data_IF_652484971363
#
_entry.id   IF_652484971363
#
_cell.length_a   1.000
_cell.length_b   1.000
_cell.length_c   1.000
_cell.angle_alpha   90.00
_cell.angle_beta   90.00
_cell.angle_gamma   90.00
#
_symmetry.space_group_name_H-M   'P 1'
#
loop_
_entity.id
_entity.type
_entity.pdbx_description
1 polymer ?
#
# COMPACT_ATOMS: atom_id res chain seq x y z
N UNK A 1 -1.26 13.22 -1.62
CA UNK A 1 -0.23 13.33 -2.52
C UNK A 1 0.29 14.86 -2.81
N UNK A 2 1.38 15.16 -2.33
CA UNK A 2 2.04 16.36 -2.71
C UNK A 2 2.23 16.89 -4.19
N UNK A 3 2.59 15.68 -4.87
CA UNK A 3 2.80 15.43 -6.51
C UNK A 3 4.01 15.65 -6.50
N UNK A 4 4.52 17.13 -6.90
CA UNK A 4 6.55 17.41 -6.62
C UNK A 4 6.40 18.39 -5.30
N UNK A 5 7.67 18.12 -4.33
CA UNK A 5 8.09 18.85 -3.67
C UNK A 5 8.63 20.10 -4.65
N UNK A 6 8.94 20.17 -5.65
CA UNK A 6 10.08 21.12 -6.55
C UNK A 6 8.60 22.31 -6.72
N UNK A 7 8.80 23.85 -6.28
CA UNK A 7 8.19 24.63 -6.60
C UNK A 7 8.02 25.30 -7.70
N UNK A 8 8.82 25.19 -8.72
CA UNK A 8 8.51 25.58 -10.55
C UNK A 8 7.83 24.58 -10.86
N UNK A 9 8.08 23.30 -10.56
CA UNK A 9 7.48 22.15 -11.34
C UNK A 9 6.23 21.90 -10.89
N UNK A 10 5.78 22.16 -9.86
CA UNK A 10 4.83 22.73 -9.10
C UNK A 10 3.79 23.64 -9.52
N UNK A 11 4.04 24.66 -9.81
CA UNK A 11 3.67 25.79 -10.50
C UNK A 11 3.22 25.35 -12.04
N UNK A 12 4.20 24.59 -12.35
CA UNK A 12 3.88 24.42 -14.09
C UNK A 12 3.02 23.56 -14.12
N UNK A 13 2.91 23.06 -12.97
CA UNK A 13 2.19 21.44 -13.48
C UNK A 13 0.39 21.84 -13.30
N UNK A 14 0.32 22.69 -11.87
CA UNK A 14 -1.26 23.31 -10.91
C UNK A 14 -1.16 24.40 -11.22
N UNK A 15 -2.11 24.99 -12.11
CA UNK A 15 -2.25 26.22 -12.56
C UNK A 15 -2.28 27.08 -10.93
N UNK A 16 -2.15 28.19 -10.60
CA UNK A 16 -2.25 29.22 -9.76
C UNK A 16 -3.80 29.83 -9.57
N UNK A 17 -4.78 29.85 -10.65
CA UNK A 17 -5.94 30.30 -10.50
C UNK A 17 -6.83 28.87 -9.59
N UNK A 18 -6.22 27.43 -10.01
CA UNK A 18 -6.92 26.71 -9.13
C UNK A 18 -6.34 26.64 -7.68
N UNK A 19 -7.56 25.30 -7.18
CA UNK A 19 -7.34 25.46 -5.24
C UNK A 19 -6.29 24.34 -5.10
N UNK A 20 -5.95 23.51 -6.67
CA UNK A 20 -4.43 23.02 -6.27
C UNK A 20 -3.39 23.43 -6.73
N UNK A 21 -3.42 24.78 -7.37
CA UNK A 21 -2.47 25.43 -7.21
C UNK A 21 -1.29 26.39 -6.04
N UNK A 22 -2.31 26.14 -5.31
CA UNK A 22 -1.84 26.70 -4.23
C UNK A 22 -1.05 25.97 -3.42
N UNK A 23 0.42 25.77 -3.28
CA UNK A 23 1.50 24.94 -3.17
C UNK A 23 1.77 25.09 -1.73
N UNK A 24 1.69 25.69 -0.96
CA UNK A 24 1.69 25.74 0.59
C UNK A 24 0.13 25.18 1.22
N UNK A 25 -1.06 25.23 0.70
CA UNK A 25 -2.19 25.21 1.43
C UNK A 25 -2.07 23.63 1.08
N UNK A 26 -1.60 23.24 0.15
CA UNK A 26 -1.57 21.56 -0.41
C UNK A 26 -0.14 21.13 0.08
N UNK A 27 0.68 21.39 0.71
CA UNK A 27 1.98 20.93 1.75
C UNK A 27 1.19 21.04 3.12
N UNK A 28 0.56 21.65 3.51
CA UNK A 28 0.26 22.05 4.85
C UNK A 28 -0.93 20.96 5.40
N UNK A 29 -1.79 20.43 4.06
CA UNK A 29 -2.94 19.78 4.13
C UNK A 29 -2.53 18.69 5.30
N UNK A 30 -1.77 17.81 5.63
CA UNK A 30 -1.90 16.34 6.24
C UNK A 30 -1.51 17.23 7.95
N UNK A 31 -0.89 18.24 8.11
CA UNK A 31 -0.80 19.02 9.49
C UNK A 31 -2.45 19.60 10.14
N UNK A 32 -3.27 19.91 8.90
CA UNK A 32 -4.47 20.79 9.08
C UNK A 32 -5.25 19.22 9.32
N UNK A 33 -5.51 18.01 8.58
CA UNK A 33 -5.97 17.01 9.20
C UNK A 33 -5.86 16.38 10.65
N UNK A 34 -4.67 16.56 10.74
CA UNK A 34 -3.89 15.88 11.89
C UNK A 34 -4.45 17.24 13.37
N UNK A 35 -4.96 18.17 13.16
CA UNK A 35 -5.38 19.45 13.79
C UNK A 35 -7.01 19.15 13.96
N UNK A 36 -7.92 18.38 12.56
CA UNK A 36 -8.93 18.04 13.23
C UNK A 36 -9.60 16.69 13.55
N UNK A 37 -8.43 16.22 13.88
CA UNK A 37 -8.66 14.92 14.72
C UNK A 37 -8.35 13.72 13.97
N UNK A 38 -7.29 13.89 12.94
CA UNK A 38 -7.58 12.49 11.57
C UNK A 38 -5.79 11.99 12.00
N UNK A 39 -5.58 10.83 12.85
CA UNK A 39 -4.29 10.90 13.31
C UNK A 39 -3.34 9.71 12.65
N UNK A 40 -4.27 9.58 11.16
CA UNK A 40 -3.80 8.38 10.19
C UNK A 40 -3.91 9.41 9.08
N UNK A 41 -2.72 9.37 8.44
CA UNK A 41 -2.88 10.02 7.06
C UNK A 41 -1.52 9.14 6.36
N UNK A 42 -1.62 9.66 4.96
CA UNK A 42 -0.50 9.01 3.77
C UNK A 42 0.18 10.57 3.18
N UNK A 43 0.92 10.16 3.17
CA UNK A 43 1.76 10.99 1.67
C UNK A 43 2.11 10.68 0.64
N UNK A 44 2.54 11.68 -0.71
CA UNK A 44 3.18 10.75 -1.68
C UNK A 44 3.72 11.87 -2.64
N UNK A 45 4.40 11.36 -3.44
CA UNK A 45 5.31 12.18 -4.81
C UNK A 45 4.82 11.43 -6.03
N UNK A 46 4.50 12.03 -6.91
CA UNK A 46 4.13 11.35 -8.44
C UNK A 46 5.41 11.91 -8.81
N UNK A 47 6.41 10.56 -9.29
CA UNK A 47 7.48 10.28 -9.93
C UNK A 47 7.61 10.20 -11.23
N UNK A 48 8.27 11.40 -11.44
CA UNK A 48 8.00 11.45 -13.10
C UNK A 48 7.96 12.72 -13.65
N UNK A 49 7.38 13.81 -12.78
CA UNK A 49 7.28 14.67 -12.98
C UNK A 49 9.03 15.70 -12.76
N UNK A 50 9.40 15.81 -11.78
CA UNK A 50 10.91 16.00 -11.77
C UNK A 50 11.98 14.86 -11.43
N UNK A 51 12.75 15.71 -10.65
CA UNK A 51 14.19 14.88 -10.46
C UNK A 51 13.51 13.98 -9.10
N UNK A 52 13.52 12.46 -9.55
CA UNK A 52 13.01 11.73 -8.06
C UNK A 52 13.86 11.53 -7.23
N UNK A 53 15.03 12.06 -7.07
CA UNK A 53 16.19 12.41 -6.16
C UNK A 53 15.68 13.58 -5.32
N UNK A 54 15.18 14.51 -5.70
CA UNK A 54 14.64 15.65 -5.25
C UNK A 54 13.11 15.14 -4.30
N UNK A 55 12.67 14.90 -5.21
CA UNK A 55 11.33 14.10 -4.81
C UNK A 55 11.39 12.99 -3.26
N UNK A 56 12.68 12.32 -3.47
CA UNK A 56 13.00 11.46 -2.17
C UNK A 56 13.26 12.40 -1.06
N UNK A 57 14.21 13.36 -1.43
CA UNK A 57 14.78 14.00 -0.20
C UNK A 57 13.41 14.72 0.57
N UNK A 58 12.29 15.83 -0.52
CA UNK A 58 11.06 16.14 0.15
C UNK A 58 9.80 15.60 0.69
N UNK A 59 10.13 14.07 0.21
CA UNK A 59 9.36 13.10 1.22
C UNK A 59 9.93 12.79 2.77
N UNK A 60 11.19 12.78 2.12
CA UNK A 60 11.61 12.02 3.57
C UNK A 60 11.78 13.29 4.49
N UNK A 61 12.20 14.41 3.82
CA UNK A 61 12.15 15.75 4.96
C UNK A 61 10.69 15.72 5.39
N UNK A 62 9.83 15.94 4.23
CA UNK A 62 8.25 16.24 5.31
C UNK A 62 7.89 15.18 6.25
N UNK A 63 7.80 13.45 5.88
CA UNK A 63 7.61 13.07 6.97
C UNK A 63 8.42 13.31 8.27
N UNK A 64 9.89 13.50 8.16
CA UNK A 64 10.24 14.05 9.61
C UNK A 64 9.93 14.90 10.10
N UNK A 65 9.57 16.08 9.44
CA UNK A 65 8.62 17.43 10.09
C UNK A 65 7.37 16.75 10.86
N UNK A 66 6.18 15.98 10.10
CA UNK A 66 5.08 15.30 10.83
C UNK A 66 5.18 15.15 11.70
N UNK A 67 6.90 14.06 11.55
CA UNK A 67 6.38 13.40 13.26
C UNK A 67 7.57 14.18 14.15
N UNK A 68 8.07 15.14 13.33
CA UNK A 68 8.53 16.04 14.98
C UNK A 68 7.37 17.12 15.45
N UNK A 69 6.61 17.45 14.69
CA UNK A 69 5.76 18.36 14.82
C UNK A 69 4.50 17.65 15.42
N UNK A 70 3.99 16.84 15.24
CA UNK A 70 2.63 16.19 15.31
C UNK A 70 2.75 14.80 16.26
N UNK A 71 3.70 14.48 16.48
CA UNK A 71 4.41 13.33 17.44
C UNK A 71 3.95 12.27 16.69
N UNK A 72 3.55 12.06 15.57
CA UNK A 72 3.19 11.11 14.92
C UNK A 72 3.74 11.34 13.38
N UNK A 73 4.80 10.38 12.43
CA UNK A 73 4.26 10.58 11.19
C UNK A 73 3.91 10.31 9.97
N UNK A 74 3.60 10.24 8.99
CA UNK A 74 2.67 9.57 7.65
C UNK A 74 2.53 8.03 8.25
N UNK A 75 1.20 7.53 7.83
CA UNK A 75 1.06 6.06 8.37
C UNK A 75 1.51 5.40 7.10
N UNK A 76 0.77 6.38 5.99
CA UNK A 76 1.59 5.55 4.66
C UNK A 76 2.37 6.89 3.83
N UNK A 77 3.37 6.12 2.34
CA UNK A 77 4.21 6.74 1.89
C UNK A 77 3.48 5.71 0.34
N UNK A 78 3.39 7.01 -0.05
CA UNK A 78 2.99 6.39 -1.76
C UNK A 78 3.78 6.94 -2.41
N UNK A 79 4.03 6.19 -3.86
CA UNK A 79 4.99 6.17 -4.75
C UNK A 79 4.89 6.24 -6.18
N UNK A 80 3.50 6.82 -6.30
CA UNK A 80 3.24 6.49 -7.97
C UNK A 80 4.57 7.15 -8.65
N UNK A 81 4.75 6.23 -10.15
CA UNK A 81 4.86 6.54 -11.23
C UNK A 81 4.06 6.94 -11.95
N UNK A 82 4.18 8.09 -12.46
CA UNK A 82 3.11 8.81 -14.07
C UNK A 82 3.27 7.93 -15.13
N UNK A 83 1.97 7.91 -15.74
CA UNK A 83 1.34 6.67 -16.54
C UNK A 83 0.99 7.70 -17.47
N UNK A 84 0.68 7.45 -18.64
CA UNK A 84 -0.26 7.43 -19.89
C UNK A 84 -1.60 7.95 -19.57
N UNK A 85 -2.18 8.74 -20.05
CA UNK A 85 -3.59 9.54 -19.48
C UNK A 85 -4.11 10.21 -20.51
N UNK A 86 -5.36 9.99 -20.63
CA UNK A 86 -6.51 10.79 -22.23
C UNK A 86 -5.80 12.37 -21.73
N UNK A 87 -5.71 12.85 -22.70
CA UNK A 87 -5.33 14.37 -23.42
C UNK A 87 -3.75 14.65 -22.11
N UNK A 88 -2.96 13.82 -21.74
CA UNK A 88 -1.65 14.01 -20.97
C UNK A 88 -0.43 14.27 -21.93
N UNK A 89 0.68 14.90 -21.84
CA UNK A 89 1.68 14.57 -22.38
C UNK A 89 2.30 14.61 -21.73
N UNK A 90 3.45 13.46 -22.15
CA UNK A 90 4.14 12.59 -21.12
C UNK A 90 5.94 13.36 -21.80
N UNK A 91 6.31 13.97 -20.64
CA UNK A 91 7.99 14.33 -20.91
C UNK A 91 8.54 13.20 -20.75
N UNK A 92 9.82 12.95 -21.28
CA UNK A 92 10.65 11.63 -21.15
C UNK A 92 11.93 12.10 -20.33
N UNK A 93 11.75 13.70 -20.17
CA UNK A 93 12.86 14.34 -19.40
C UNK A 93 13.12 13.63 -17.97
N UNK A 94 11.74 13.48 -17.64
CA UNK A 94 12.14 12.78 -15.53
C UNK A 94 11.62 11.29 -15.66
N UNK A 95 11.10 10.45 -16.79
CA UNK A 95 10.76 8.92 -16.58
C UNK A 95 11.77 8.46 -15.81
N UNK A 96 11.06 7.98 -14.68
CA UNK A 96 11.75 6.97 -13.77
C UNK A 96 12.11 5.26 -13.97
N UNK A 97 13.25 5.07 -14.25
CA UNK A 97 13.39 3.30 -15.08
C UNK A 97 12.88 2.93 -13.81
N UNK A 98 13.00 1.78 -14.27
CA UNK A 98 12.55 0.54 -12.42
C UNK A 98 14.05 0.13 -11.82
N UNK A 99 14.77 0.17 -12.05
CA UNK A 99 16.27 0.87 -11.25
C UNK A 99 16.05 1.64 -10.21
N UNK A 100 15.68 2.81 -10.80
CA UNK A 100 15.65 4.06 -9.85
C UNK A 100 14.30 4.10 -9.21
N UNK A 101 13.15 3.26 -9.93
CA UNK A 101 12.14 3.33 -9.09
C UNK A 101 12.24 2.27 -7.32
N UNK A 102 13.21 1.13 -7.95
CA UNK A 102 13.99 0.52 -6.69
C UNK A 102 14.87 1.01 -5.80
N UNK A 103 15.21 2.00 -5.93
CA UNK A 103 16.20 2.94 -5.34
C UNK A 103 15.11 4.17 -4.77
N UNK A 104 13.80 4.30 -4.84
CA UNK A 104 13.03 5.35 -4.66
C UNK A 104 12.29 4.27 -3.42
N UNK A 105 12.08 3.14 -3.56
CA UNK A 105 11.21 2.41 -3.05
C UNK A 105 12.37 1.65 -1.64
N UNK A 106 13.59 2.27 -1.83
CA UNK A 106 14.90 1.67 -0.94
C UNK A 106 14.76 2.89 0.23
N UNK A 107 14.86 3.77 -0.19
CA UNK A 107 15.26 5.14 0.63
C UNK A 107 14.22 5.83 1.44
N UNK A 108 12.59 5.95 1.03
CA UNK A 108 11.73 6.38 1.91
C UNK A 108 11.40 5.94 3.00
N UNK A 109 11.87 5.77 4.85
CA UNK A 109 11.01 5.68 5.60
C UNK A 109 11.92 6.13 7.00
N UNK A 110 11.68 6.81 7.36
CA UNK A 110 12.74 6.83 8.63
C UNK A 110 11.88 5.43 9.51
N UNK A 111 12.20 4.50 9.39
CA UNK A 111 12.21 2.84 9.51
C UNK A 111 10.89 2.61 9.91
N UNK A 112 9.56 3.08 9.98
CA UNK A 112 8.77 2.77 10.52
C UNK A 112 7.52 3.55 9.68
N UNK A 113 7.37 3.78 8.71
CA UNK A 113 5.90 3.85 8.15
C UNK A 113 6.36 2.88 6.75
N UNK A 114 5.36 2.18 6.93
CA UNK A 114 4.48 1.74 5.80
C UNK A 114 4.51 2.45 4.45
N UNK A 115 5.62 1.57 3.11
CA UNK A 115 5.57 1.86 1.73
C UNK A 115 4.44 1.64 1.00
N UNK A 116 3.43 2.25 0.32
CA UNK A 116 2.65 2.15 -0.36
C UNK A 116 3.15 2.22 -1.97
N UNK A 117 3.21 1.10 -2.85
CA UNK A 117 3.53 1.12 -4.35
C UNK A 117 2.21 0.54 -5.14
N UNK A 118 2.31 1.23 -6.20
CA UNK A 118 1.50 0.64 -7.68
C UNK A 118 1.80 -0.20 -8.11
N UNK A 119 1.18 -1.28 -8.37
CA UNK A 119 1.87 -2.88 -8.99
C UNK A 119 1.91 -2.06 -10.26
N UNK A 120 3.26 -2.23 -10.74
CA UNK A 120 4.06 -2.54 -12.31
C UNK A 120 3.13 -3.60 -13.06
N UNK A 121 3.12 -3.20 -14.25
CA UNK A 121 3.01 -4.20 -15.23
C UNK A 121 3.64 -4.84 -15.79
N UNK A 122 3.49 -6.02 -15.34
CA UNK A 122 5.20 -6.87 -16.00
C UNK A 122 5.63 -7.14 -17.31
N UNK A 123 4.93 -5.86 -18.13
CA UNK A 123 5.37 -6.01 -19.81
C UNK A 123 7.14 -5.60 -20.11
N UNK A 124 7.53 -6.25 -19.85
CA UNK A 124 9.28 -6.60 -20.41
C UNK A 124 10.17 -7.06 -20.19
N UNK A 125 10.70 -7.82 -18.67
CA UNK A 125 11.84 -8.26 -18.20
C UNK A 125 10.84 -8.90 -16.64
N UNK A 126 11.80 -10.30 -16.62
CA UNK A 126 11.63 -10.85 -15.78
C UNK A 126 12.73 -10.68 -14.32
N UNK A 127 12.44 -9.66 -13.92
CA UNK A 127 13.22 -9.06 -12.52
C UNK A 127 12.93 -8.05 -12.00
N UNK A 128 11.21 -7.98 -11.37
CA UNK A 128 10.65 -7.55 -10.21
C UNK A 128 10.29 -8.54 -9.11
N UNK A 129 12.16 -9.54 -8.71
CA UNK A 129 11.97 -10.27 -8.22
C UNK A 129 11.04 -10.10 -6.92
N UNK A 130 10.41 -11.00 -5.79
CA UNK A 130 9.72 -10.81 -5.10
C UNK A 130 10.31 -10.88 -3.52
N UNK A 131 11.85 -10.59 -3.32
CA UNK A 131 12.66 -9.66 -3.28
C UNK A 131 12.91 -8.56 -3.06
N UNK A 132 12.86 -7.67 -4.21
CA UNK A 132 12.70 -6.72 -4.32
C UNK A 132 11.30 -5.63 -3.98
N UNK A 133 10.22 -6.08 -3.81
CA UNK A 133 8.72 -6.08 -2.82
C UNK A 133 9.28 -6.31 -1.40
N UNK A 134 10.36 -5.90 -0.71
CA UNK A 134 10.54 -6.36 0.73
C UNK A 134 10.25 -5.15 1.15
N UNK A 135 9.88 -4.25 0.88
CA UNK A 135 9.25 -2.53 1.70
C UNK A 135 8.43 -2.07 1.24
N UNK A 136 7.59 -2.91 0.02
CA UNK A 136 5.96 -2.70 -0.23
C UNK A 136 5.26 -3.55 0.84
N UNK A 137 4.73 -2.83 1.61
CA UNK A 137 4.26 -3.28 2.26
C UNK A 137 2.34 -3.30 1.93
N UNK A 138 1.61 -2.36 1.06
CA UNK A 138 0.48 -2.34 0.73
C UNK A 138 0.33 -2.23 -1.21
N UNK A 139 -0.41 -3.04 -1.64
CA UNK A 139 -0.43 -3.23 -3.24
C UNK A 139 -1.98 -3.36 -3.49
N UNK A 140 -2.24 -2.39 -4.72
CA UNK A 140 -3.77 -2.31 -5.58
C UNK A 140 -3.87 -3.90 -6.12
N UNK A 141 -4.76 -4.04 -6.09
CA UNK A 141 -5.19 -5.57 -6.98
C UNK A 141 -6.46 -5.53 -7.20
N UNK A 142 -6.72 -5.96 -8.37
CA UNK A 142 -8.24 -6.01 -8.89
C UNK A 142 -8.86 -4.87 -9.67
N UNK A 143 -7.78 -4.17 -9.73
CA UNK A 143 -8.18 -2.64 -9.69
C UNK A 143 -9.56 -1.93 -11.01
N UNK A 144 -10.19 -1.81 -11.15
CA UNK A 144 -10.93 -0.84 -12.15
C UNK A 144 -10.93 0.71 -11.63
N UNK A 145 -10.61 1.52 -12.65
CA UNK A 145 -10.12 2.66 -12.55
C UNK A 145 -11.34 3.83 -13.52
N UNK A 146 -11.90 2.65 -13.87
CA UNK A 146 -13.11 3.73 -14.80
C UNK A 146 -14.08 4.04 -13.70
N UNK A 147 -14.70 5.76 -14.07
CA UNK A 147 -15.97 6.30 -13.14
C UNK A 147 -17.02 5.09 -13.24
N UNK A 148 -17.46 4.26 -12.31
CA UNK A 148 -18.44 3.24 -12.28
C UNK A 148 -17.77 1.57 -12.77
N UNK A 149 -16.40 1.66 -12.51
CA UNK A 149 -16.05 0.42 -13.49
C UNK A 149 -15.93 -1.08 -13.16
N UNK A 150 -16.40 -0.85 -11.63
CA UNK A 150 -17.03 -2.20 -10.74
C UNK A 150 -18.41 -2.98 -11.52
N UNK A 151 -19.36 -1.71 -12.14
CA UNK A 151 -20.66 -2.13 -12.29
C UNK A 151 -20.63 -2.64 -13.61
N UNK A 152 -21.24 -3.59 -13.57
CA UNK A 152 -21.00 -4.84 -15.48
C UNK A 152 -21.92 -3.83 -16.33
N UNK A 153 -22.91 -2.86 -15.73
CA UNK A 153 -23.95 -2.04 -16.35
C UNK A 153 -23.55 -1.05 -16.99
N UNK A 154 -22.57 -0.67 -16.36
CA UNK A 154 -21.82 0.46 -16.37
C UNK A 154 -21.29 1.16 -18.07
N UNK A 155 -21.72 1.81 -18.75
CA UNK A 155 -21.54 1.92 -20.60
C UNK A 155 -20.65 3.17 -20.47
N UNK A 156 -20.31 3.70 -19.42
CA UNK A 156 -18.95 4.94 -19.61
C UNK A 156 -17.71 4.10 -19.31
N UNK A 157 -17.34 3.86 -20.00
CA UNK A 157 -16.16 3.08 -20.38
C UNK A 157 -14.84 3.83 -20.47
N UNK A 158 -14.92 5.22 -20.62
CA UNK A 158 -14.05 6.31 -21.53
C UNK A 158 -13.38 7.42 -20.88
N UNK A 159 -13.75 6.97 -19.31
CA UNK A 159 -13.18 8.01 -18.30
C UNK A 159 -12.40 7.53 -17.62
N UNK A 160 -10.48 6.60 -17.98
CA UNK A 160 -9.64 6.02 -16.91
C UNK A 160 -9.01 7.44 -16.68
N UNK A 161 -8.29 6.75 -15.14
CA UNK A 161 -7.52 8.70 -14.45
C UNK A 161 -6.18 8.05 -15.28
N UNK A 162 -5.64 7.17 -15.06
CA UNK A 162 -4.32 6.99 -16.34
C UNK A 162 -4.46 5.30 -16.96
N UNK A 163 -3.39 4.84 -17.91
CA UNK A 163 -3.84 3.66 -17.80
C UNK A 163 -2.82 2.79 -17.32
N UNK A 164 -3.98 1.97 -16.80
CA UNK A 164 -3.56 0.67 -15.37
C UNK A 164 -1.90 -0.67 -16.16
N UNK A 165 -1.99 -0.44 -15.02
CA UNK A 165 -0.56 -1.30 -15.12
C UNK A 165 -0.32 -2.87 -15.05
N UNK A 166 -1.27 -3.00 -13.96
CA UNK A 166 -1.59 -4.58 -13.66
C UNK A 166 -2.97 -4.71 -13.95
N UNK A 167 -3.37 -5.49 -15.19
CA UNK A 167 -4.96 -5.83 -15.45
C UNK A 167 -5.23 -7.51 -14.40
N UNK A 168 -4.39 -8.00 -14.12
CA UNK A 168 -4.78 -9.29 -13.22
C UNK A 168 -6.10 -8.83 -12.48
N UNK A 169 -6.84 -10.41 -12.22
CA UNK A 169 -7.65 -10.31 -11.13
C UNK A 169 -7.35 -10.32 -9.57
N UNK A 170 -7.91 -9.95 -8.60
CA UNK A 170 -7.45 -10.42 -7.15
C UNK A 170 -6.91 -12.00 -7.06
N UNK A 171 -7.48 -12.84 -7.49
CA UNK A 171 -6.86 -14.16 -7.21
C UNK A 171 -5.35 -14.44 -8.03
N UNK A 172 -5.12 -13.93 -9.40
CA UNK A 172 -4.32 -14.07 -9.66
C UNK A 172 -2.88 -13.45 -8.78
N UNK A 173 -3.18 -12.37 -8.52
CA UNK A 173 -1.77 -11.64 -7.89
C UNK A 173 -1.54 -12.23 -6.27
N UNK A 174 -3.11 -12.45 -6.19
CA UNK A 174 -3.37 -13.78 -4.38
C UNK A 174 -1.96 -14.75 -4.66
N UNK A 175 -2.44 -15.63 -5.84
CA UNK A 175 -1.37 -17.05 -6.41
C UNK A 175 -0.09 -16.69 -6.82
N UNK A 176 0.08 -15.46 -7.54
CA UNK A 176 1.71 -14.78 -7.70
C UNK A 176 2.77 -14.45 -6.20
N UNK A 177 1.80 -14.06 -5.05
CA UNK A 177 2.25 -13.77 -3.79
C UNK A 177 2.22 -15.02 -2.98
N UNK A 178 1.72 -15.88 -3.11
CA UNK A 178 1.78 -17.25 -2.66
C UNK A 178 2.85 -18.23 -2.84
N UNK A 179 2.65 -17.90 -4.38
CA UNK A 179 4.05 -18.98 -4.94
C UNK A 179 5.41 -18.32 -4.28
N UNK A 180 5.34 -16.78 -4.06
CA UNK A 180 6.28 -16.03 -3.69
C UNK A 180 6.83 -15.84 -2.02
N UNK A 181 5.75 -16.93 -1.49
CA UNK A 181 5.50 -17.20 0.10
C UNK A 181 5.62 -15.69 1.12
N UNK A 182 4.57 -15.22 0.18
CA UNK A 182 4.54 -14.15 1.12
C UNK A 182 2.80 -14.48 1.73
N UNK A 183 2.38 -13.73 2.41
CA UNK A 183 1.24 -13.44 3.48
C UNK A 183 0.33 -12.43 2.75
N UNK A 184 -0.62 -12.65 1.81
CA UNK A 184 -1.45 -11.32 1.34
C UNK A 184 -2.04 -11.31 2.57
N UNK A 185 -3.03 -10.33 3.29
CA UNK A 185 -3.74 -9.60 4.11
C UNK A 185 -4.63 -8.69 3.71
N UNK A 186 -5.54 -8.70 4.36
CA UNK A 186 -6.98 -8.17 4.47
C UNK A 186 -7.25 -7.40 5.56
N UNK A 187 -6.09 -7.48 6.38
CA UNK A 187 -6.10 -6.93 7.97
C UNK A 187 -6.71 -5.61 8.10
N UNK A 188 -7.56 -5.47 8.86
CA UNK A 188 -8.24 -3.99 9.61
C UNK A 188 -8.12 -4.14 10.66
N UNK A 189 -7.48 -4.74 11.74
CA UNK A 189 -7.53 -4.83 13.01
C UNK A 189 -7.19 -3.50 13.90
N UNK A 190 -6.17 -3.02 13.16
CA UNK A 190 -5.60 -1.83 13.93
C UNK A 190 -6.33 -0.54 14.24
N UNK A 191 -7.69 -0.56 12.81
CA UNK A 191 -8.67 0.31 13.07
C UNK A 191 -9.73 0.09 14.29
N UNK A 192 -10.12 -1.18 14.08
CA UNK A 192 -10.94 -2.09 15.28
C UNK A 192 -10.64 -1.42 16.56
N UNK A 193 -9.79 -1.63 16.95
CA UNK A 193 -8.94 -1.67 18.01
C UNK A 193 -8.50 0.05 18.53
N UNK A 194 -8.78 1.06 17.28
CA UNK A 194 -8.17 1.67 17.90
C UNK A 194 -6.74 2.05 17.56
N UNK A 195 -5.82 1.59 17.34
CA UNK A 195 -4.30 1.68 17.05
C UNK A 195 -3.86 2.37 15.90
N UNK A 196 -4.66 3.33 16.16
CA UNK A 196 -3.81 4.64 15.11
C UNK A 196 -2.76 5.55 15.42
N UNK A 197 -2.50 6.49 14.53
CA UNK A 197 -1.67 7.64 15.34
C UNK A 197 0.34 7.14 15.75
N UNK A 198 -0.52 7.96 16.89
CA UNK A 198 0.97 7.36 18.02
C UNK A 198 0.91 5.74 18.33
N UNK A 199 -0.37 5.47 18.94
CA UNK A 199 -0.53 4.06 19.27
C UNK A 199 -0.07 2.80 18.23
N UNK A 200 -0.31 2.91 17.45
CA UNK A 200 0.38 2.28 15.93
C UNK A 200 2.35 2.36 16.33
N UNK A 201 2.57 3.34 16.10
CA UNK A 201 3.78 3.64 15.85
C UNK A 201 4.33 3.23 17.07
N UNK A 202 3.81 3.03 18.61
CA UNK A 202 4.25 2.24 19.60
C UNK A 202 4.60 1.00 19.38
N UNK A 203 3.49 -0.04 18.74
CA UNK A 203 3.79 -1.21 18.30
C UNK A 203 4.80 -1.43 17.20
N UNK A 204 4.69 -0.82 16.37
CA UNK A 204 5.51 -0.80 14.88
C UNK A 204 6.65 -0.98 15.09
N UNK A 205 7.19 0.58 15.88
CA UNK A 205 8.57 1.26 16.14
C UNK A 205 9.48 -0.06 16.88
N UNK A 206 9.27 -0.86 18.01
CA UNK A 206 9.82 -1.45 18.71
C UNK A 206 9.89 -2.91 17.83
N UNK A 207 8.72 -2.86 16.26
CA UNK A 207 8.98 -4.38 16.02
C UNK A 207 7.66 -5.17 16.65
N UNK A 208 6.88 -4.97 17.86
CA UNK A 208 5.73 -5.46 18.62
C UNK A 208 5.10 -6.08 17.50
N UNK A 209 4.69 -5.19 16.23
CA UNK A 209 3.33 -5.02 15.26
C UNK A 209 3.70 -6.75 15.06
N UNK A 210 4.30 -7.35 14.80
CA UNK A 210 4.76 -8.71 14.32
C UNK A 210 4.09 -10.03 14.76
N UNK A 211 3.76 -9.61 16.67
CA UNK A 211 2.78 -10.58 17.04
C UNK A 211 1.40 -10.78 16.43
N UNK A 212 0.63 -9.37 15.88
CA UNK A 212 -0.39 -9.10 15.37
C UNK A 212 -0.32 -9.50 14.19
N UNK A 213 0.06 -8.49 13.89
CA UNK A 213 -0.05 -8.48 12.03
C UNK A 213 0.22 -10.09 11.13
N UNK A 214 1.18 -11.05 11.51
CA UNK A 214 1.14 -12.42 10.88
C UNK A 214 -0.09 -12.95 11.16
N UNK A 215 -0.37 -13.34 12.28
CA UNK A 215 -1.80 -13.70 12.94
C UNK A 215 -2.63 -13.54 12.00
N UNK A 216 -3.22 -12.10 11.97
CA UNK A 216 -4.00 -11.39 11.40
C UNK A 216 -3.93 -11.69 9.80
N UNK A 217 -2.77 -11.73 9.35
CA UNK A 217 -2.44 -12.22 8.42
C UNK A 217 -3.12 -13.32 7.54
N UNK A 218 -2.48 -14.37 8.53
CA UNK A 218 -3.26 -15.68 8.51
C UNK A 218 -4.66 -16.05 8.43
N UNK A 219 -5.12 -15.19 9.72
CA UNK A 219 -6.77 -15.19 9.64
C UNK A 219 -7.90 -14.66 8.14
N UNK A 220 -7.19 -13.20 8.07
CA UNK A 220 -7.59 -12.72 6.81
C UNK A 220 -7.58 -13.20 5.26
N UNK A 221 -6.39 -14.33 5.75
CA UNK A 221 -5.83 -14.94 4.12
C UNK A 221 -6.83 -16.04 4.05
N UNK A 222 -7.43 -16.91 5.27
CA UNK A 222 -7.81 -18.00 5.49
C UNK A 222 -9.10 -17.47 5.03
N UNK A 223 -10.19 -16.65 5.29
CA UNK A 223 -11.02 -16.26 5.46
C UNK A 223 -11.07 -15.50 3.71
N UNK A 224 -10.42 -14.83 3.02
CA UNK A 224 -10.51 -14.94 1.49
C UNK A 224 -10.19 -16.22 0.41
N UNK A 225 -9.57 -17.05 1.17
CA UNK A 225 -9.63 -18.22 0.32
C UNK A 225 -10.50 -19.46 0.41
N UNK A 226 -11.25 -19.04 1.53
CA UNK A 226 -12.88 -20.16 1.67
C UNK A 226 -13.95 -19.55 0.86
N UNK A 227 -13.67 -17.98 0.66
CA UNK A 227 -14.83 -17.33 0.51
C UNK A 227 -14.48 -16.87 -1.26
N UNK A 228 -13.71 -16.33 -1.61
CA UNK A 228 -13.27 -15.79 -2.83
C UNK A 228 -12.11 -16.85 -3.88
N UNK A 229 -11.54 -17.16 -3.22
CA UNK A 229 -10.46 -18.02 -4.26
C UNK A 229 -10.73 -19.07 -5.02
N UNK A 230 -10.04 -18.68 -6.30
CA UNK A 230 -10.41 -20.40 -6.99
C UNK A 230 -9.73 -21.45 -6.14
N UNK A 231 -10.19 -22.68 -6.87
CA UNK A 231 -10.16 -24.53 -6.32
C UNK A 231 -8.20 -23.94 -5.92
N UNK A 232 -8.09 -23.39 -6.48
CA UNK A 232 -6.19 -23.40 -7.20
C UNK A 232 -5.71 -22.67 -6.29
N UNK A 233 -6.04 -21.92 -5.77
CA UNK A 233 -5.01 -20.31 -5.09
C UNK A 233 -5.54 -20.84 -3.78
N UNK A 234 -6.80 -21.34 -3.39
CA UNK A 234 -7.15 -22.01 -1.92
C UNK A 234 -6.20 -23.04 -1.98
N UNK A 235 -6.20 -23.71 -2.65
CA UNK A 235 -5.15 -25.29 -1.79
C UNK A 235 -4.11 -24.53 -1.70
N UNK A 236 -3.27 -23.73 -2.75
CA UNK A 236 -1.62 -22.90 -2.19
C UNK A 236 -1.80 -22.13 -0.88
N UNK A 237 -2.90 -21.27 -1.14
CA UNK A 237 -2.83 -20.32 0.45
C UNK A 237 -3.36 -21.49 1.68
N UNK A 238 -4.00 -22.55 1.60
CA UNK A 238 -4.48 -23.07 2.67
C UNK A 238 -2.36 -24.43 2.99
N UNK A 239 -2.08 -24.72 1.81
CA UNK A 239 -0.93 -25.11 2.15
C UNK A 239 -0.05 -24.11 2.81
N UNK A 240 -0.07 -22.88 2.54
CA UNK A 240 0.69 -22.01 3.11
C UNK A 240 0.65 -21.65 4.43
N UNK A 241 -0.67 -21.37 4.64
CA UNK A 241 -1.02 -21.33 6.44
C UNK A 241 -0.46 -22.17 7.31
N UNK A 242 -0.73 -23.39 6.27
CA UNK A 242 -0.27 -24.59 7.26
C UNK A 242 1.38 -24.79 7.58
N UNK A 243 2.17 -24.39 6.48
CA UNK A 243 3.55 -24.56 6.58
C UNK A 243 3.72 -23.12 7.36
N UNK A 244 3.50 -21.79 7.39
CA UNK A 244 3.56 -20.94 8.14
C UNK A 244 3.36 -21.21 9.54
N UNK A 245 2.39 -21.68 9.91
CA UNK A 245 1.92 -22.67 11.52
C UNK A 245 2.93 -22.99 12.13
N UNK A 246 3.28 -24.18 11.32
CA UNK A 246 4.71 -25.09 11.91
C UNK A 246 5.44 -24.65 11.95
N UNK A 247 6.03 -22.78 11.51
CA UNK A 247 7.37 -22.21 11.85
C UNK A 247 6.76 -21.55 13.17
N UNK A 248 5.81 -20.98 13.55
CA UNK A 248 5.77 -20.81 14.82
C UNK A 248 6.13 -21.06 16.42
N UNK A 249 6.22 -20.73 17.03
CA UNK A 249 6.86 -21.24 18.12
C UNK A 249 5.67 -21.49 19.28
N UNK A 250 5.78 -22.66 19.78
CA UNK A 250 4.30 -23.21 20.55
C UNK A 250 4.03 -22.39 21.99
N UNK A 251 3.49 -21.42 21.61
CA UNK A 251 2.86 -20.59 22.27
C UNK A 251 1.65 -20.03 23.03
N UNK A 252 1.11 -19.61 23.84
CA UNK A 252 -0.17 -19.45 24.01
C UNK A 252 -0.86 -18.42 22.79
N UNK A 253 -0.27 -17.54 22.31
CA UNK A 253 -0.80 -17.51 20.74
C UNK A 253 -0.98 -17.81 19.83
N UNK A 254 0.42 -18.41 19.64
CA UNK A 254 -0.14 -19.56 18.84
C UNK A 254 -1.30 -20.69 18.82
N UNK A 255 -1.73 -20.84 19.85
CA UNK A 255 -2.67 -22.01 20.35
C UNK A 255 -4.11 -21.30 20.00
N UNK A 256 -4.05 -19.88 20.57
CA UNK A 256 -4.93 -18.93 19.89
C UNK A 256 -5.56 -18.79 18.71
N UNK A 257 -4.03 -18.55 18.07
CA UNK A 257 -4.33 -18.30 16.14
C UNK A 257 -4.90 -19.83 15.66
N UNK A 258 -4.82 -21.03 16.33
CA UNK A 258 -5.31 -22.25 16.14
C UNK A 258 -6.50 -22.52 16.18
N UNK A 259 -7.13 -22.25 17.12
CA UNK A 259 -8.52 -21.33 17.93
C UNK A 259 -9.27 -20.92 16.90
N UNK A 260 -8.98 -19.85 16.26
CA UNK A 260 -9.18 -18.83 15.98
C UNK A 260 -9.87 -19.36 13.78
N UNK A 261 -8.42 -20.36 13.54
CA UNK A 261 -8.63 -20.32 12.13
C UNK A 261 -9.32 -21.94 11.97
N UNK A 262 -9.46 -22.52 13.22
CA UNK A 262 -10.40 -23.90 13.20
C UNK A 262 -11.85 -22.84 13.55
N UNK A 263 -12.15 -21.86 13.78
CA UNK A 263 -13.44 -21.29 14.06
C UNK A 263 -13.87 -20.91 12.12
N UNK A 264 -13.13 -19.91 12.22
CA UNK A 264 -12.69 -19.64 10.93
C UNK A 264 -13.35 -20.70 9.59
N UNK A 265 -13.03 -21.89 9.56
CA UNK A 265 -12.39 -22.71 8.50
C UNK A 265 -14.15 -23.51 8.82
N UNK A 266 -14.42 -24.09 10.30
CA UNK A 266 -15.73 -24.94 10.60
C UNK A 266 -16.78 -24.32 10.86
N UNK A 267 -16.69 -23.45 11.79
CA UNK A 267 -17.62 -22.73 12.35
C UNK A 267 -18.43 -21.39 11.17
N UNK A 268 -17.64 -21.23 10.34
CA UNK A 268 -17.80 -20.12 9.49
C UNK A 268 -17.38 -18.74 10.23
N UNK A 269 -16.80 -18.33 11.24
CA UNK A 269 -16.41 -17.03 11.93
C UNK A 269 -15.77 -16.13 10.82
N UNK A 270 -16.69 -15.26 10.84
CA UNK A 270 -15.37 -14.12 10.23
C UNK A 270 -15.13 -12.68 11.08
N UNK A 271 -14.09 -11.92 11.03
CA UNK A 271 -13.72 -10.75 11.22
C UNK A 271 -12.97 -10.87 12.67
N UNK A 272 -11.98 -12.36 13.08
CA UNK A 272 -11.44 -12.56 13.67
C UNK A 272 -10.16 -11.69 14.18
N UNK A 273 -10.01 -11.14 14.86
CA UNK A 273 -8.48 -10.55 15.10
C UNK A 273 -7.61 -10.80 16.72
N UNK A 274 -6.44 -9.94 16.33
CA UNK A 274 -5.11 -9.85 17.84
C UNK A 274 -5.51 -8.27 17.49
#
# INVERSE_FOLDING_TARGET
FQETYHHDVYARVHPEGTRKGRYAWRLDAAARAYDAGLDDFGIGALFGLGDWKFEVLGLVAHAAYLKDELGCGPHTVSIPRLRPALGAELHDAYTVSDDDLLRVIAVPAPRHSPTRASSSPRAKRPTFAPRDRARVSQLDAGSDIHLGGYDEAAEIRQSQQFELGDRRSLDEVIAELLDSDHIPSFCTACYRLNRTGEHFMEFAVPGFIKRFCTPNGLLTLTEYLLDHASPTTRQRGLDLVERKLSTLEDTKLKAKLVERLRRVREDGARDLYF
#
